data_IF_218910173208
#
_entry.id   IF_218910173208
#
_cell.length_a   1.000
_cell.length_b   1.000
_cell.length_c   1.000
_cell.angle_alpha   90.00
_cell.angle_beta   90.00
_cell.angle_gamma   90.00
#
_symmetry.space_group_name_H-M   'P 1'
#
loop_
_entity.id
_entity.type
_entity.pdbx_description
1 polymer ?
#
# COMPACT_ATOMS: atom_id res chain seq x y z
N UNK A 1 -12.40 -10.33 -11.18
CA UNK A 1 -11.45 -9.62 -10.86
C UNK A 1 -11.00 -9.97 -9.66
N UNK A 2 -10.00 -10.86 -9.15
CA UNK A 2 -9.64 -11.19 -7.75
C UNK A 2 -8.77 -9.57 -7.13
N UNK A 3 -9.04 -9.52 -5.80
CA UNK A 3 -8.09 -8.19 -5.22
C UNK A 3 -6.96 -8.40 -5.09
N UNK A 4 -6.21 -7.00 -5.88
CA UNK A 4 -5.05 -7.33 -5.68
C UNK A 4 -3.71 -7.81 -4.48
N UNK A 5 -4.87 -7.34 -3.01
CA UNK A 5 -4.59 -7.53 -1.81
C UNK A 5 -5.59 -8.51 -0.96
N UNK A 6 -5.22 -10.02 -0.53
CA UNK A 6 -5.90 -10.57 0.40
C UNK A 6 -6.82 -9.66 1.53
N UNK A 7 -7.57 -10.02 2.39
CA UNK A 7 -7.59 -9.11 3.85
C UNK A 7 -6.61 -9.23 4.27
N UNK A 8 -5.94 -8.09 4.84
CA UNK A 8 -4.78 -8.24 5.81
C UNK A 8 -3.35 -7.99 5.41
N UNK A 9 -3.36 -8.45 3.85
CA UNK A 9 -2.12 -8.69 3.09
C UNK A 9 -1.16 -7.05 2.96
N UNK A 10 -2.40 -6.02 2.57
CA UNK A 10 -1.70 -4.52 2.54
C UNK A 10 -1.69 -4.24 4.07
N UNK A 11 -2.30 -4.37 5.07
CA UNK A 11 -1.46 -4.09 6.48
C UNK A 11 -0.37 -4.62 6.77
N UNK A 12 0.60 -5.92 6.10
CA UNK A 12 1.52 -6.59 6.38
C UNK A 12 2.49 -5.76 5.26
N UNK A 13 2.12 -5.38 4.48
CA UNK A 13 2.96 -4.51 3.22
C UNK A 13 3.13 -3.31 3.73
N UNK A 14 2.26 -2.42 4.06
CA UNK A 14 2.43 -1.52 4.80
C UNK A 14 3.44 -1.36 6.28
N UNK A 15 3.37 -2.25 6.82
CA UNK A 15 4.24 -2.72 7.91
C UNK A 15 5.65 -2.57 7.26
N UNK A 16 6.35 -3.42 6.64
CA UNK A 16 7.26 -3.68 5.94
C UNK A 16 7.61 -2.63 5.54
N UNK A 17 6.82 -1.77 4.72
CA UNK A 17 7.03 -0.20 3.91
C UNK A 17 8.10 0.17 5.08
N UNK A 18 7.05 0.63 6.39
CA UNK A 18 7.56 1.38 7.85
C UNK A 18 8.96 0.42 8.46
N UNK A 19 8.96 -0.24 8.50
CA UNK A 19 10.35 -0.99 9.19
C UNK A 19 11.39 -0.70 8.40
N UNK A 20 11.35 -0.24 6.94
CA UNK A 20 12.60 0.33 6.31
C UNK A 20 12.94 1.84 6.32
N UNK A 21 11.83 2.30 6.97
CA UNK A 21 12.03 4.41 7.29
C UNK A 21 10.66 4.47 7.62
N UNK A 22 10.61 5.60 7.80
CA UNK A 22 8.91 6.63 7.99
C UNK A 22 8.88 7.14 6.26
N UNK A 23 8.21 6.71 5.80
CA UNK A 23 7.55 6.88 4.49
C UNK A 23 6.13 7.92 4.83
N UNK A 24 5.80 8.83 3.32
CA UNK A 24 4.49 9.68 3.30
C UNK A 24 3.87 8.48 2.64
N UNK A 25 1.99 8.61 3.00
CA UNK A 25 1.40 7.76 2.32
C UNK A 25 1.04 7.41 0.85
N UNK A 26 2.01 9.02 -0.09
CA UNK A 26 1.93 9.26 -1.66
C UNK A 26 3.23 8.44 -1.28
N UNK A 27 4.46 8.08 -1.06
CA UNK A 27 5.37 6.95 -1.47
C UNK A 27 4.63 5.48 -1.77
N UNK A 28 3.68 5.73 -0.73
CA UNK A 28 2.95 3.92 -0.45
C UNK A 28 2.55 3.83 -1.86
N UNK A 29 1.59 4.37 -2.23
CA UNK A 29 0.86 4.58 -2.81
C UNK A 29 1.19 4.30 -4.21
N UNK A 30 2.36 5.17 -4.44
CA UNK A 30 3.35 5.18 -5.59
C UNK A 30 3.52 3.47 -5.51
N UNK A 31 4.25 3.09 -4.42
CA UNK A 31 5.23 1.77 -4.50
C UNK A 31 4.33 0.54 -4.91
N UNK A 32 2.79 0.70 -4.23
CA UNK A 32 1.98 -0.31 -4.64
C UNK A 32 1.46 -0.02 -6.05
N UNK A 33 1.16 1.51 -6.49
CA UNK A 33 0.63 0.92 -7.95
C UNK A 33 2.33 0.83 -9.01
N UNK A 34 3.47 0.71 -8.79
CA UNK A 34 4.29 -0.03 -9.10
C UNK A 34 4.76 -1.72 -9.19
N UNK A 35 4.67 -2.14 -7.99
CA UNK A 35 4.64 -3.07 -8.01
C UNK A 35 3.26 -4.10 -8.62
N UNK A 36 1.77 -3.38 -8.68
CA UNK A 36 0.92 -4.04 -9.39
C UNK A 36 1.16 -3.37 -10.79
N UNK A 37 1.97 -3.01 -11.59
CA UNK A 37 2.04 -2.77 -12.70
C UNK A 37 0.70 -1.32 -13.05
N UNK A 38 0.18 -0.53 -11.91
CA UNK A 38 -0.75 0.06 -12.17
C UNK A 38 -1.94 -0.77 -12.11
N UNK A 39 -2.45 -1.65 -11.93
CA UNK A 39 -3.46 -2.37 -11.69
C UNK A 39 -4.03 -2.22 -10.49
N UNK A 40 -3.59 -1.52 -9.21
CA UNK A 40 -4.39 -1.20 -8.16
C UNK A 40 -3.69 0.17 -7.72
N UNK A 41 -4.34 1.46 -7.64
CA UNK A 41 -3.26 2.44 -7.00
C UNK A 41 -4.42 2.51 -5.74
N UNK A 42 -3.78 2.57 -4.33
CA UNK A 42 -4.70 2.61 -3.46
C UNK A 42 -5.06 4.24 -2.97
N UNK A 43 -6.62 4.61 -2.97
CA UNK A 43 -6.49 5.90 -2.40
C UNK A 43 -5.95 6.46 -0.93
N UNK A 44 -6.44 7.24 -0.86
CA UNK A 44 -5.21 8.34 0.27
C UNK A 44 -6.12 7.68 1.86
N UNK A 45 -7.51 7.76 1.05
CA UNK A 45 -8.21 7.51 2.60
C UNK A 45 -7.90 5.96 2.87
N UNK A 46 -8.05 4.91 2.07
CA UNK A 46 -7.18 3.63 2.34
C UNK A 46 -6.11 3.45 3.00
N UNK A 47 -5.03 4.16 3.01
CA UNK A 47 -3.55 4.39 3.28
C UNK A 47 -3.65 5.33 5.10
N UNK A 48 -4.51 5.87 5.06
CA UNK A 48 -3.90 6.81 5.50
C UNK A 48 -4.65 6.71 7.55
N UNK A 49 -5.94 5.76 7.51
CA UNK A 49 -6.18 5.36 8.83
C UNK A 49 -5.06 3.85 8.62
N UNK A 50 -4.21 3.26 8.55
CA UNK A 50 -3.37 2.23 8.48
C UNK A 50 -2.29 2.80 8.68
N UNK A 51 -1.77 3.93 8.55
CA UNK A 51 -0.16 4.48 8.78
C UNK A 51 -0.56 4.73 10.57
#
# INVERSE_FOLDING_TARGET
MAPVFSHGDLRLYLLSLLDEGPRHGYDIMQALSDRTGGTYTPSAGTVYPRL
#
